data_IF_920089405977
#
_entry.id   IF_920089405977
#
_cell.length_a   1.000
_cell.length_b   1.000
_cell.length_c   1.000
_cell.angle_alpha   90.00
_cell.angle_beta   90.00
_cell.angle_gamma   90.00
#
_symmetry.space_group_name_H-M   'P 1'
#
loop_
_entity.id
_entity.type
_entity.pdbx_description
1 polymer ?
#
# COMPACT_ATOMS: atom_id res chain seq x y z
N UNK A 1 44.71 6.35 14.98
CA UNK A 1 43.67 7.26 14.39
C UNK A 1 44.07 8.69 13.88
N UNK A 2 45.08 8.25 13.47
CA UNK A 2 46.50 8.96 12.91
C UNK A 2 46.02 9.16 11.38
N UNK A 3 44.93 9.01 10.92
CA UNK A 3 44.24 8.91 9.29
C UNK A 3 43.56 10.13 9.06
N UNK A 4 43.31 10.57 10.05
CA UNK A 4 42.56 12.12 10.08
C UNK A 4 43.87 13.44 10.61
N UNK A 5 44.96 12.76 10.22
CA UNK A 5 46.09 13.86 10.33
C UNK A 5 46.31 14.37 9.27
N UNK A 6 45.98 13.66 8.32
CA UNK A 6 46.70 14.23 7.13
C UNK A 6 45.24 14.93 6.12
N UNK A 7 46.51 16.47 6.07
CA UNK A 7 45.26 17.22 5.34
C UNK A 7 45.10 16.69 3.54
N UNK A 8 46.01 16.12 3.05
CA UNK A 8 45.89 15.92 1.90
C UNK A 8 45.22 14.64 1.86
N UNK A 9 44.81 13.56 2.82
CA UNK A 9 43.73 12.05 2.77
C UNK A 9 42.17 12.94 3.02
N UNK A 10 42.66 14.08 3.73
CA UNK A 10 41.06 14.54 3.56
C UNK A 10 40.60 15.47 2.78
N UNK A 11 42.02 16.40 1.91
CA UNK A 11 41.20 16.85 0.76
C UNK A 11 40.85 16.05 -0.20
N UNK A 12 41.73 14.84 -0.58
CA UNK A 12 41.27 13.91 -1.41
C UNK A 12 40.30 13.21 -1.39
N UNK A 13 39.50 13.02 0.06
CA UNK A 13 38.11 12.06 0.39
C UNK A 13 37.19 13.50 -0.13
N UNK A 14 37.23 14.91 0.21
CA UNK A 14 36.44 15.61 0.43
C UNK A 14 36.10 16.26 -1.28
N UNK A 15 37.38 16.07 -2.48
CA UNK A 15 37.32 15.94 -3.82
C UNK A 15 36.67 15.18 -4.22
N UNK A 16 36.96 13.56 -3.76
CA UNK A 16 36.33 12.58 -3.78
C UNK A 16 34.78 12.32 -4.14
N UNK A 17 34.27 13.41 -2.64
CA UNK A 17 32.64 13.50 -2.13
C UNK A 17 32.25 14.60 -3.34
N UNK A 18 32.82 15.39 -3.35
CA UNK A 18 32.48 16.92 -4.09
C UNK A 18 31.98 15.91 -5.86
N UNK A 19 32.61 15.04 -5.86
CA UNK A 19 32.98 14.63 -7.44
C UNK A 19 31.86 13.56 -7.55
N UNK A 20 31.48 12.75 -6.61
CA UNK A 20 30.68 11.60 -6.27
C UNK A 20 28.98 12.58 -6.28
N UNK A 21 29.07 14.03 -5.71
CA UNK A 21 27.92 14.31 -6.04
C UNK A 21 27.53 15.16 -6.72
N UNK A 22 28.40 15.61 -7.66
CA UNK A 22 28.35 16.21 -8.79
C UNK A 22 28.05 15.02 -9.91
N UNK A 23 29.08 14.04 -9.86
CA UNK A 23 28.62 13.23 -10.62
C UNK A 23 27.21 12.46 -10.30
N UNK A 24 26.43 12.56 -9.08
CA UNK A 24 25.58 11.81 -8.68
C UNK A 24 24.39 12.73 -9.65
N UNK A 25 24.58 14.15 -9.57
CA UNK A 25 23.42 15.14 -9.95
C UNK A 25 23.59 14.89 -11.70
N UNK A 26 24.67 14.94 -12.03
CA UNK A 26 25.03 14.74 -13.81
C UNK A 26 24.26 13.36 -13.86
N UNK A 27 24.61 12.19 -13.32
CA UNK A 27 24.04 11.03 -13.43
C UNK A 27 22.45 11.40 -13.47
N UNK A 28 21.76 11.92 -12.36
CA UNK A 28 20.48 11.65 -12.31
C UNK A 28 19.85 12.38 -13.30
N UNK A 29 20.62 13.52 -13.89
CA UNK A 29 19.92 14.32 -14.86
C UNK A 29 19.91 13.60 -16.34
N UNK A 30 21.51 13.14 -16.63
CA UNK A 30 21.27 12.08 -17.71
C UNK A 30 21.03 11.09 -17.77
N UNK A 31 20.35 10.31 -16.32
CA UNK A 31 19.68 8.88 -16.06
C UNK A 31 18.22 9.35 -16.16
N UNK A 32 17.58 10.82 -16.11
CA UNK A 32 16.58 11.04 -16.56
C UNK A 32 16.05 11.03 -18.06
N UNK A 33 17.30 11.76 -18.34
CA UNK A 33 17.05 11.64 -20.45
C UNK A 33 17.52 10.47 -20.72
N UNK A 34 18.21 10.03 -20.33
CA UNK A 34 18.90 8.20 -20.73
C UNK A 34 17.49 7.42 -20.86
N UNK A 35 16.55 7.49 -19.19
CA UNK A 35 14.78 7.16 -18.87
C UNK A 35 14.22 7.46 -20.22
N UNK A 36 13.78 9.16 -20.42
CA UNK A 36 13.36 9.55 -21.43
C UNK A 36 13.48 9.36 -22.78
N UNK A 37 15.17 9.29 -23.11
CA UNK A 37 15.52 8.61 -24.56
C UNK A 37 14.82 6.99 -24.77
N UNK A 38 15.35 6.52 -23.71
CA UNK A 38 15.28 4.74 -23.68
C UNK A 38 13.50 4.28 -23.52
N UNK A 39 12.54 5.24 -22.84
CA UNK A 39 11.32 5.30 -22.97
C UNK A 39 10.90 6.07 -24.39
N UNK A 40 11.49 6.52 -25.29
CA UNK A 40 11.19 6.86 -26.79
C UNK A 40 11.67 5.31 -27.50
N UNK A 41 12.95 5.16 -27.19
CA UNK A 41 13.91 4.18 -28.51
C UNK A 41 12.78 2.69 -28.07
N UNK A 42 12.93 2.33 -26.59
CA UNK A 42 11.82 0.70 -26.35
C UNK A 42 10.29 1.36 -26.93
N UNK A 43 9.98 1.66 -26.58
CA UNK A 43 8.10 2.76 -27.06
C UNK A 43 8.34 2.13 -28.32
N UNK A 44 9.42 2.64 -29.30
CA UNK A 44 9.34 2.31 -30.71
C UNK A 44 9.15 1.35 -31.41
N UNK A 45 10.01 0.23 -31.28
CA UNK A 45 9.68 -1.04 -31.18
C UNK A 45 8.58 -1.21 -31.11
N UNK A 46 8.23 -1.44 -29.85
CA UNK A 46 6.79 -1.98 -29.84
C UNK A 46 5.74 -1.44 -29.55
N UNK A 47 5.29 -0.12 -30.04
CA UNK A 47 4.20 0.65 -31.00
C UNK A 47 3.80 -0.36 -31.79
N UNK A 48 3.90 -0.99 -32.71
CA UNK A 48 3.69 -1.85 -33.73
C UNK A 48 2.97 -2.94 -32.95
N UNK A 49 3.64 -3.47 -31.86
CA UNK A 49 3.42 -4.54 -30.97
C UNK A 49 2.07 -4.15 -30.66
N UNK A 50 1.91 -2.82 -29.68
CA UNK A 50 0.59 -2.83 -29.13
C UNK A 50 -0.48 -2.42 -29.79
N UNK A 51 -0.51 -1.73 -30.95
CA UNK A 51 -1.39 -1.51 -32.25
C UNK A 51 -1.43 -2.93 -32.54
N UNK A 52 -0.93 -4.37 -32.94
CA UNK A 52 -0.94 -5.36 -33.12
C UNK A 52 -2.18 -6.43 -32.48
N UNK A 53 -1.05 -5.85 -30.65
CA UNK A 53 -2.14 -6.52 -29.49
C UNK A 53 -3.06 -6.32 -29.55
N UNK A 54 -3.37 -4.47 -29.69
CA UNK A 54 -5.21 -3.75 -29.89
C UNK A 54 -5.79 -4.25 -31.04
N UNK A 55 -5.67 -4.77 -31.91
CA UNK A 55 -6.07 -5.50 -33.47
C UNK A 55 -6.62 -6.66 -32.98
N UNK A 56 -5.36 -7.46 -32.34
CA UNK A 56 -5.76 -8.64 -32.06
C UNK A 56 -6.77 -8.89 -30.83
N UNK A 57 -6.75 -7.80 -29.78
CA UNK A 57 -7.95 -7.88 -28.88
C UNK A 57 -9.24 -7.60 -29.42
N UNK A 58 -9.36 -7.32 -30.96
CA UNK A 58 -10.42 -7.15 -32.03
C UNK A 58 -11.23 -8.21 -32.78
N UNK A 59 -9.97 -9.01 -32.65
CA UNK A 59 -10.20 -10.22 -33.54
C UNK A 59 -10.32 -11.82 -32.51
N UNK A 60 -9.74 -11.62 -31.15
CA UNK A 60 -10.19 -12.83 -30.65
C UNK A 60 -11.22 -12.59 -29.63
N UNK A 61 -12.27 -13.49 -29.96
CA UNK A 61 -13.48 -14.15 -29.91
C UNK A 61 -12.68 -15.50 -29.79
N UNK A 62 -12.93 -16.59 -28.93
CA UNK A 62 -13.17 -18.01 -28.34
C UNK A 62 -12.18 -18.72 -28.22
N UNK A 63 -10.74 -18.62 -27.84
CA UNK A 63 -10.41 -19.67 -27.15
C UNK A 63 -10.02 -19.32 -25.62
N UNK A 64 -10.40 -20.79 -24.65
CA UNK A 64 -10.16 -20.97 -23.03
C UNK A 64 -8.43 -20.26 -22.51
N UNK A 65 -7.51 -20.97 -23.17
CA UNK A 65 -6.34 -20.25 -22.86
C UNK A 65 -5.91 -18.46 -23.44
N UNK A 66 -6.93 -18.13 -24.48
CA UNK A 66 -6.52 -16.73 -23.84
C UNK A 66 -7.47 -16.03 -23.01
N UNK A 67 -9.04 -16.94 -22.49
CA UNK A 67 -9.80 -16.40 -21.41
C UNK A 67 -8.54 -16.28 -20.10
N UNK A 68 -8.22 -17.15 -19.47
CA UNK A 68 -7.18 -17.45 -18.64
C UNK A 68 -6.01 -16.16 -18.86
N UNK A 69 -5.43 -15.94 -19.87
CA UNK A 69 -4.63 -14.96 -20.09
C UNK A 69 -5.02 -13.22 -19.76
N UNK A 70 -6.27 -13.51 -20.70
CA UNK A 70 -7.30 -12.30 -20.16
C UNK A 70 -7.66 -11.87 -19.20
N UNK A 71 -7.84 -12.55 -18.51
CA UNK A 71 -8.56 -13.11 -16.88
C UNK A 71 -7.08 -12.44 -16.15
N UNK A 72 -5.95 -13.23 -16.13
CA UNK A 72 -4.90 -12.89 -15.62
C UNK A 72 -4.13 -11.40 -15.95
N UNK A 73 -4.59 -10.85 -17.20
CA UNK A 73 -4.45 -9.83 -17.93
C UNK A 73 -5.49 -8.38 -17.33
N UNK A 74 -6.83 -8.95 -17.31
CA UNK A 74 -7.61 -8.39 -16.55
C UNK A 74 -7.28 -8.15 -15.18
N UNK A 75 -7.09 -9.10 -14.41
CA UNK A 75 -6.64 -8.57 -12.99
C UNK A 75 -5.64 -7.73 -12.87
N UNK A 76 -4.67 -7.95 -13.98
CA UNK A 76 -3.55 -6.57 -14.21
C UNK A 76 -3.78 -5.38 -14.69
N UNK A 77 -4.94 -5.54 -15.20
CA UNK A 77 -5.60 -3.79 -15.69
C UNK A 77 -6.10 -3.57 -14.94
N UNK A 78 -7.20 -4.05 -13.84
CA UNK A 78 -8.29 -3.79 -12.44
C UNK A 78 -6.90 -3.85 -11.62
N UNK A 79 -6.05 -4.08 -11.30
CA UNK A 79 -5.00 -3.67 -10.30
C UNK A 79 -4.00 -2.04 -11.44
N UNK A 80 -4.41 -1.72 -12.41
CA UNK A 80 -4.02 -0.74 -13.19
C UNK A 80 -5.07 0.32 -13.11
N UNK A 81 -6.48 0.09 -13.04
CA UNK A 81 -7.23 1.23 -13.93
C UNK A 81 -8.97 0.94 -13.44
N UNK A 82 -9.25 -0.25 -12.33
CA UNK A 82 -10.63 -0.19 -13.02
C UNK A 82 -10.96 0.01 -10.77
N UNK A 83 -11.88 0.92 -10.65
CA UNK A 83 -12.46 1.36 -9.32
C UNK A 83 -12.49 -0.20 -8.88
N UNK A 84 -12.26 -0.49 -7.14
CA UNK A 84 -12.36 -1.32 -6.53
C UNK A 84 -13.95 -1.38 -5.97
N UNK A 85 -14.17 -2.57 -5.83
CA UNK A 85 -15.64 -2.34 -5.19
C UNK A 85 -16.57 -1.84 -4.31
N UNK A 86 -15.03 -1.54 -3.37
CA UNK A 86 -15.13 -0.40 -1.97
C UNK A 86 -15.22 0.90 -2.85
N UNK A 87 -14.49 1.28 -4.16
CA UNK A 87 -14.79 2.23 -4.72
C UNK A 87 -15.45 2.90 -5.19
N UNK A 88 -16.47 1.71 -5.78
CA UNK A 88 -17.61 1.68 -6.39
C UNK A 88 -18.90 1.88 -5.08
N UNK A 89 -18.71 1.47 -4.38
CA UNK A 89 -19.56 1.63 -3.19
C UNK A 89 -19.58 3.18 -2.27
N UNK A 90 -18.06 3.59 -2.29
CA UNK A 90 -17.99 4.72 -1.73
C UNK A 90 -18.52 5.90 -2.73
N UNK A 91 -18.58 5.86 -3.94
CA UNK A 91 -19.09 6.57 -4.84
C UNK A 91 -20.47 6.40 -5.04
N UNK A 92 -21.11 5.64 -4.72
CA UNK A 92 -22.90 5.31 -4.97
C UNK A 92 -23.38 6.53 -4.43
N UNK A 93 -24.66 6.82 -5.04
CA UNK A 93 -25.22 7.80 -3.95
C UNK A 93 -26.33 7.11 -2.98
N UNK A 94 -26.56 7.50 -1.86
CA UNK A 94 -27.90 6.93 -1.03
C UNK A 94 -28.83 7.14 -1.59
N UNK A 95 -29.43 8.01 -2.05
CA UNK A 95 -31.21 8.12 -2.51
C UNK A 95 -30.74 8.62 -4.21
N UNK A 96 -30.04 7.94 -4.87
CA UNK A 96 -30.22 7.60 -6.54
C UNK A 96 -31.67 7.25 -6.93
N UNK A 97 -32.63 7.93 -7.44
CA UNK A 97 -33.72 7.76 -8.08
C UNK A 97 -33.76 6.14 -8.97
N UNK A 98 -34.86 5.46 -9.07
CA UNK A 98 -34.10 4.10 -10.14
C UNK A 98 -34.67 4.48 -11.42
N UNK A 99 -33.25 4.40 -12.40
CA UNK A 99 -33.22 4.73 -13.67
C UNK A 99 -32.62 5.83 -14.13
N UNK A 100 -32.57 6.78 -13.10
CA UNK A 100 -31.62 7.81 -12.98
C UNK A 100 -30.23 7.49 -13.50
N UNK A 101 -28.93 8.07 -14.10
CA UNK A 101 -28.23 8.03 -14.51
C UNK A 101 -26.98 8.45 -13.37
N UNK A 102 -26.70 7.26 -12.81
CA UNK A 102 -26.11 7.64 -11.36
C UNK A 102 -24.80 8.29 -11.45
N UNK A 103 -25.26 9.76 -10.28
CA UNK A 103 -24.38 10.43 -10.75
C UNK A 103 -23.17 10.13 -9.56
N UNK A 104 -22.35 9.88 -9.53
CA UNK A 104 -21.36 9.19 -8.72
C UNK A 104 -20.72 10.52 -7.74
N UNK A 105 -21.15 9.71 -6.14
CA UNK A 105 -20.12 11.06 -5.54
C UNK A 105 -18.83 10.99 -5.39
N UNK A 106 -18.85 13.15 -5.69
CA UNK A 106 -17.44 13.36 -5.89
C UNK A 106 -16.86 13.76 -4.24
N UNK A 107 -16.19 13.35 -4.34
CA UNK A 107 -14.39 13.29 -3.05
C UNK A 107 -13.81 14.64 -3.25
N UNK A 108 -14.12 15.84 -4.19
CA UNK A 108 -13.44 16.94 -3.98
C UNK A 108 -13.50 17.97 -2.67
N UNK A 109 -14.00 17.93 -2.03
CA UNK A 109 -14.35 18.36 -1.39
C UNK A 109 -13.37 17.75 0.18
N UNK A 110 -13.86 16.18 0.53
CA UNK A 110 -12.65 15.47 1.23
C UNK A 110 -11.36 15.49 0.55
N UNK A 111 -10.58 15.86 -0.80
CA UNK A 111 -9.78 15.50 -1.46
C UNK A 111 -9.07 17.02 -1.15
N UNK A 112 -9.73 18.24 -1.16
CA UNK A 112 -9.10 19.46 -0.71
C UNK A 112 -8.72 19.61 0.75
N UNK A 113 -9.11 18.89 1.65
CA UNK A 113 -8.84 19.03 2.98
C UNK A 113 -7.72 17.55 3.39
N UNK A 114 -7.73 17.00 2.43
CA UNK A 114 -5.97 15.93 2.93
C UNK A 114 -5.17 16.95 2.35
N UNK A 115 -4.14 16.86 3.12
CA UNK A 115 -2.80 17.36 2.33
C UNK A 115 -1.78 15.98 2.05
N UNK A 116 -1.46 16.22 0.76
CA UNK A 116 -0.67 14.97 0.17
C UNK A 116 0.72 15.57 0.04
N UNK A 117 1.91 15.00 0.27
CA UNK A 117 3.04 15.83 0.35
C UNK A 117 4.13 14.04 -0.26
N UNK A 118 5.24 15.15 -0.91
CA UNK A 118 5.98 13.98 -1.24
C UNK A 118 6.15 13.52 -2.44
N UNK A 119 7.44 13.56 -3.31
CA UNK A 119 7.74 13.41 -4.81
C UNK A 119 7.98 11.78 -5.08
N UNK A 120 8.46 11.05 -4.18
CA UNK A 120 8.54 9.79 -4.66
C UNK A 120 8.04 8.68 -3.74
N UNK A 121 8.00 9.04 -2.62
CA UNK A 121 7.10 8.31 -1.51
C UNK A 121 6.48 9.18 -1.01
N UNK A 122 5.00 9.14 -1.17
CA UNK A 122 3.81 9.91 -0.94
C UNK A 122 3.41 10.06 0.92
N UNK A 123 2.87 10.89 1.07
CA UNK A 123 2.23 10.96 2.72
C UNK A 123 0.71 11.25 2.52
N UNK A 124 -0.01 11.85 3.32
CA UNK A 124 -1.13 11.54 3.42
C UNK A 124 -1.28 12.12 5.16
N UNK A 125 -1.64 13.42 5.13
CA UNK A 125 -2.17 13.89 6.79
C UNK A 125 -3.61 14.52 7.02
N UNK A 126 -4.29 14.11 7.74
CA UNK A 126 -5.29 13.90 7.61
C UNK A 126 -6.02 15.24 9.06
N UNK A 127 -6.15 16.43 8.88
CA UNK A 127 -6.44 17.00 9.46
C UNK A 127 -7.53 16.80 10.93
N UNK A 128 -7.59 17.49 11.57
CA UNK A 128 -9.29 17.37 12.76
C UNK A 128 -10.19 17.68 12.13
N UNK A 129 -10.16 18.98 11.02
CA UNK A 129 -11.58 19.67 10.61
C UNK A 129 -12.21 18.39 9.40
N UNK A 130 -11.13 17.56 8.99
CA UNK A 130 -11.76 16.38 8.32
C UNK A 130 -13.17 15.50 9.02
N UNK A 131 -12.78 15.44 10.20
CA UNK A 131 -14.42 14.86 11.07
C UNK A 131 -15.27 15.66 10.55
N UNK A 132 -16.51 14.58 10.29
CA UNK A 132 -17.95 14.85 10.00
C UNK A 132 -18.47 15.91 11.18
N UNK A 133 -19.07 16.86 11.01
CA UNK A 133 -20.09 18.05 11.77
C UNK A 133 -20.94 17.34 12.78
N UNK A 134 -21.82 16.17 12.51
CA UNK A 134 -22.08 15.08 13.66
C UNK A 134 -21.55 14.54 14.76
N UNK A 135 -20.07 14.24 14.46
CA UNK A 135 -19.05 13.56 14.86
C UNK A 135 -18.54 14.80 16.00
N UNK A 136 -18.29 15.85 15.39
CA UNK A 136 -17.30 16.96 15.66
C UNK A 136 -17.98 18.22 16.91
N UNK A 137 -19.20 17.92 16.58
CA UNK A 137 -20.11 18.89 17.52
C UNK A 137 -20.88 18.36 18.71
N UNK A 138 -21.62 18.73 19.73
CA UNK A 138 -22.24 17.88 20.55
C UNK A 138 -23.36 17.01 19.75
N UNK A 139 -23.73 16.06 20.60
CA UNK A 139 -25.28 14.99 20.14
C UNK A 139 -26.38 16.54 20.57
N UNK A 140 -26.66 16.87 19.32
CA UNK A 140 -27.89 18.19 19.05
C UNK A 140 -28.95 16.96 19.19
N UNK A 141 -30.34 17.49 19.30
CA UNK A 141 -31.30 16.59 18.84
C UNK A 141 -31.29 16.69 17.39
N UNK A 142 -31.16 17.20 16.46
CA UNK A 142 -30.81 16.96 14.89
C UNK A 142 -30.39 15.89 14.93
N UNK A 143 -29.04 15.88 15.64
CA UNK A 143 -27.81 14.79 15.29
C UNK A 143 -28.60 13.20 15.73
N UNK A 144 -29.04 13.06 17.23
CA UNK A 144 -29.62 12.52 17.31
C UNK A 144 -31.01 11.71 16.63
N UNK A 145 -32.03 12.62 15.97
CA UNK A 145 -32.67 12.50 15.22
C UNK A 145 -31.92 11.70 13.71
N UNK A 146 -31.24 12.34 12.96
CA UNK A 146 -30.18 11.63 11.92
C UNK A 146 -29.72 10.03 12.31
N UNK A 147 -29.08 10.06 14.03
CA UNK A 147 -29.14 9.04 14.33
C UNK A 147 -29.87 7.76 14.35
N UNK A 148 -31.10 8.05 14.71
CA UNK A 148 -32.02 6.75 14.64
C UNK A 148 -32.67 6.82 13.25
N UNK A 149 -33.01 7.57 11.98
CA UNK A 149 -33.14 7.18 10.98
C UNK A 149 -32.06 6.31 10.53
N UNK A 150 -31.17 6.26 10.71
CA UNK A 150 -29.84 5.58 9.68
C UNK A 150 -30.14 4.03 10.70
N UNK A 151 -29.83 4.26 11.72
CA UNK A 151 -29.57 3.24 12.98
C UNK A 151 -31.52 2.64 12.33
N UNK A 152 -32.28 3.22 11.70
CA UNK A 152 -33.47 2.43 11.41
C UNK A 152 -33.13 1.59 9.90
N UNK A 153 -32.54 2.50 8.97
CA UNK A 153 -32.16 2.03 7.85
C UNK A 153 -31.39 0.88 7.69
N UNK A 154 -30.40 0.92 8.95
CA UNK A 154 -29.10 -0.56 9.27
C UNK A 154 -29.96 -1.56 9.49
N UNK A 155 -31.13 -1.64 10.75
CA UNK A 155 -31.69 -2.61 10.89
C UNK A 155 -32.79 -3.36 10.02
N UNK A 156 -33.02 -1.99 9.13
CA UNK A 156 -33.86 -2.87 8.20
C UNK A 156 -33.60 -3.41 6.80
N UNK A 157 -31.74 -3.11 6.71
CA UNK A 157 -31.28 -3.16 5.61
C UNK A 157 -30.95 -4.75 5.21
N UNK A 158 -31.45 -5.61 3.92
CA UNK A 158 -30.96 -6.40 3.74
C UNK A 158 -29.60 -6.94 3.71
N UNK A 159 -29.24 -8.02 4.11
CA UNK A 159 -27.63 -8.59 3.92
C UNK A 159 -27.54 -9.27 2.41
N UNK A 160 -27.24 -8.18 1.46
CA UNK A 160 -26.83 -8.84 0.51
C UNK A 160 -25.26 -9.56 0.05
N UNK A 161 -25.72 -11.44 0.11
CA UNK A 161 -24.70 -11.33 -0.09
C UNK A 161 -24.37 -11.97 -1.64
N UNK A 162 -23.27 -10.90 -2.08
CA UNK A 162 -22.99 -11.26 -3.51
C UNK A 162 -21.36 -11.62 -3.53
N UNK A 163 -21.68 -12.49 -4.37
CA UNK A 163 -19.96 -13.23 -4.85
C UNK A 163 -20.07 -12.70 -6.34
N UNK A 164 -18.98 -11.32 -6.31
CA UNK A 164 -18.13 -11.04 -7.06
C UNK A 164 -16.98 -11.85 -7.32
N UNK A 165 -17.04 -12.97 -9.14
CA UNK A 165 -16.24 -14.02 -9.13
C UNK A 165 -14.50 -13.11 -9.33
N UNK A 166 -15.00 -11.77 -9.89
CA UNK A 166 -13.83 -11.01 -9.99
C UNK A 166 -13.33 -10.25 -9.06
N UNK A 167 -14.04 -10.13 -7.80
CA UNK A 167 -13.71 -9.48 -6.79
C UNK A 167 -12.81 -10.47 -5.94
N UNK A 168 -11.78 -9.87 -5.26
CA UNK A 168 -11.52 -10.35 -4.03
C UNK A 168 -12.60 -10.30 -2.72
N UNK A 169 -12.09 -11.55 -1.77
CA UNK A 169 -13.45 -11.84 -0.93
C UNK A 169 -13.60 -10.73 0.10
N UNK A 170 -12.40 -9.59 0.30
CA UNK A 170 -11.88 -8.66 1.28
C UNK A 170 -12.61 -7.45 0.42
N UNK A 171 -12.42 -7.19 -0.87
CA UNK A 171 -12.90 -6.03 -1.23
C UNK A 171 -14.37 -5.74 -1.14
N UNK A 172 -15.61 -7.40 -1.50
CA UNK A 172 -16.60 -7.30 -1.01
C UNK A 172 -17.22 -7.11 -0.16
N UNK A 173 -16.14 -7.46 1.00
CA UNK A 173 -16.56 -7.55 2.30
C UNK A 173 -16.64 -5.78 2.69
N UNK A 174 -15.82 -5.32 2.00
CA UNK A 174 -15.39 -3.76 2.32
C UNK A 174 -16.54 -2.99 2.10
N UNK A 175 -16.97 -3.35 0.66
CA UNK A 175 -18.11 -2.81 -0.09
C UNK A 175 -18.92 -2.97 0.90
N UNK A 176 -19.35 -4.19 1.25
CA UNK A 176 -20.85 -4.30 2.04
C UNK A 176 -20.78 -3.26 3.35
N UNK A 177 -19.68 -3.72 3.97
CA UNK A 177 -19.78 -2.60 5.18
C UNK A 177 -19.68 -0.88 4.73
N UNK A 178 -19.02 -0.64 4.01
CA UNK A 178 -19.29 1.09 3.22
C UNK A 178 -20.99 0.63 2.81
N UNK A 179 -21.31 -0.13 2.39
CA UNK A 179 -23.13 0.44 1.49
C UNK A 179 -23.42 0.21 3.17
N UNK A 180 -23.51 -0.33 4.15
CA UNK A 180 -24.88 -0.21 5.43
C UNK A 180 -24.17 1.42 5.89
N UNK A 181 -22.85 1.93 6.25
CA UNK A 181 -22.51 3.01 7.13
C UNK A 181 -22.28 3.70 6.12
N UNK A 182 -22.40 3.97 4.59
CA UNK A 182 -21.64 4.95 3.76
C UNK A 182 -22.15 6.21 4.04
N UNK A 183 -23.37 6.39 4.53
CA UNK A 183 -24.13 7.75 4.55
C UNK A 183 -24.03 8.64 5.98
N UNK A 184 -23.40 7.84 6.81
CA UNK A 184 -23.12 8.33 8.27
C UNK A 184 -21.30 8.41 8.11
N UNK A 185 -20.66 7.46 7.85
CA UNK A 185 -19.04 7.21 8.10
C UNK A 185 -17.96 7.04 6.74
N UNK A 186 -18.68 7.81 5.42
CA UNK A 186 -18.37 7.58 3.87
C UNK A 186 -16.24 8.29 4.14
N UNK A 187 -16.48 8.99 4.78
CA UNK A 187 -15.28 10.19 5.15
C UNK A 187 -14.38 9.16 5.34
N UNK A 188 -14.33 8.52 6.57
CA UNK A 188 -13.84 7.76 7.30
C UNK A 188 -13.49 6.40 6.54
N UNK A 189 -14.35 5.60 6.22
CA UNK A 189 -14.01 4.49 4.71
C UNK A 189 -12.79 5.13 3.75
N UNK A 190 -12.97 6.57 3.23
CA UNK A 190 -12.50 7.12 2.03
C UNK A 190 -11.50 7.20 2.36
N UNK A 191 -10.54 8.13 3.91
CA UNK A 191 -9.69 7.71 4.06
C UNK A 191 -8.64 6.58 4.01
N UNK A 192 -9.47 5.70 4.73
CA UNK A 192 -8.67 4.80 5.20
C UNK A 192 -8.21 4.15 3.80
N UNK A 193 -9.15 3.73 2.69
CA UNK A 193 -8.96 3.62 1.59
C UNK A 193 -7.57 4.62 0.84
N UNK A 194 -7.61 5.84 1.08
CA UNK A 194 -7.02 6.32 0.66
C UNK A 194 -5.49 6.17 1.40
N UNK A 195 -5.53 5.90 2.36
CA UNK A 195 -3.82 5.14 3.44
C UNK A 195 -3.34 3.92 3.03
N UNK A 196 -4.81 3.21 2.67
CA UNK A 196 -4.38 1.82 1.74
C UNK A 196 -3.73 2.21 0.84
N UNK A 197 -4.04 2.77 0.00
CA UNK A 197 -3.45 3.06 -1.66
C UNK A 197 -2.00 3.92 -1.65
N UNK A 198 -2.01 4.98 -0.43
CA UNK A 198 -0.78 5.19 -0.82
C UNK A 198 0.39 4.62 0.14
N UNK A 199 -0.28 3.64 1.48
CA UNK A 199 0.77 2.67 1.60
C UNK A 199 1.37 2.01 0.91
N UNK A 200 0.19 1.27 0.10
CA UNK A 200 0.82 0.11 -1.09
C UNK A 200 1.36 0.64 -2.12
N UNK A 201 1.08 1.88 -2.52
CA UNK A 201 1.66 2.57 -3.60
C UNK A 201 3.15 2.99 -3.27
N UNK A 202 3.42 3.34 -2.34
CA UNK A 202 4.80 3.36 -1.84
C UNK A 202 5.57 2.27 -1.65
N UNK A 203 4.99 0.94 -1.39
CA UNK A 203 5.53 -0.12 -1.12
C UNK A 203 6.44 -0.81 -2.43
N UNK A 204 5.09 -0.47 -3.45
CA UNK A 204 5.12 -0.75 -4.81
C UNK A 204 6.33 0.02 -5.45
N UNK A 205 6.48 1.56 -5.29
CA UNK A 205 7.27 2.62 -5.92
C UNK A 205 8.49 1.75 -5.71
N UNK A 206 9.15 1.69 -3.73
CA UNK A 206 10.24 1.43 -3.99
C UNK A 206 10.75 0.05 -4.16
N UNK A 207 9.61 -1.04 -4.34
CA UNK A 207 10.39 -2.23 -4.94
C UNK A 207 10.64 -2.44 -6.32
N UNK A 208 9.80 -1.16 -7.19
CA UNK A 208 10.03 -0.91 -8.72
C UNK A 208 11.38 -0.17 -8.55
N UNK A 209 11.97 0.56 -7.62
CA UNK A 209 13.05 1.62 -7.91
C UNK A 209 14.10 0.23 -7.67
N UNK A 210 14.18 0.30 -6.57
CA UNK A 210 15.42 -1.14 -5.93
C UNK A 210 15.33 -1.62 -7.47
N UNK A 211 14.27 -2.95 -7.83
CA UNK A 211 14.21 -3.42 -8.67
C UNK A 211 15.17 -2.68 -10.29
N UNK A 212 14.97 -1.78 -10.59
CA UNK A 212 15.46 -0.78 -11.34
C UNK A 212 16.83 -0.27 -11.08
N UNK A 213 17.18 -0.42 -9.96
CA UNK A 213 18.68 -0.19 -9.58
C UNK A 213 19.78 -1.35 -9.50
N UNK A 214 18.72 -2.25 -9.45
CA UNK A 214 19.42 -3.52 -9.35
C UNK A 214 19.60 -4.05 -10.53
N UNK A 215 18.76 -4.17 -11.70
CA UNK A 215 18.77 -4.67 -13.55
C UNK A 215 20.23 -3.75 -13.98
N UNK A 216 20.07 -2.50 -13.21
CA UNK A 216 21.12 -1.40 -14.03
C UNK A 216 22.11 -1.67 -13.79
N UNK A 217 22.33 -1.75 -12.53
CA UNK A 217 23.95 -1.99 -11.73
C UNK A 217 24.49 -3.63 -12.80
N UNK A 218 23.41 -4.51 -12.39
CA UNK A 218 23.32 -6.39 -13.19
C UNK A 218 23.55 -5.87 -14.57
N UNK A 219 22.87 -5.17 -15.25
CA UNK A 219 23.58 -5.09 -16.69
C UNK A 219 25.01 -4.36 -17.00
N UNK A 220 25.23 -2.97 -16.01
CA UNK A 220 26.44 -2.86 -16.18
C UNK A 220 27.72 -3.61 -15.97
N UNK A 221 27.41 -4.22 -14.87
CA UNK A 221 28.56 -5.64 -14.10
C UNK A 221 28.82 -6.88 -15.46
N UNK A 222 27.64 -7.12 -16.13
CA UNK A 222 27.40 -8.16 -17.10
C UNK A 222 28.28 -7.55 -18.25
N UNK A 223 28.00 -6.14 -18.44
CA UNK A 223 28.94 -5.70 -19.76
C UNK A 223 30.33 -5.58 -19.18
N UNK A 224 30.86 -5.53 -18.58
CA UNK A 224 31.84 -5.07 -17.53
C UNK A 224 32.66 -6.58 -17.75
N UNK A 225 32.07 -7.74 -17.45
CA UNK A 225 32.72 -9.18 -17.12
C UNK A 225 32.85 -9.92 -18.77
N UNK A 226 31.41 -9.32 -19.13
CA UNK A 226 31.60 -10.28 -20.84
C UNK A 226 32.83 -9.45 -21.87
N UNK A 227 32.72 -8.27 -21.22
CA UNK A 227 34.17 -7.36 -22.12
C UNK A 227 35.18 -7.56 -21.97
N UNK A 228 35.50 -7.74 -20.40
CA UNK A 228 36.61 -8.64 -19.96
C UNK A 228 37.00 -9.76 -19.95
N UNK A 229 36.21 -10.70 -20.70
CA UNK A 229 36.21 -12.19 -21.20
C UNK A 229 36.76 -12.03 -22.58
N UNK A 230 36.00 -11.09 -23.61
CA UNK A 230 35.83 -11.54 -24.78
C UNK A 230 37.85 -11.22 -25.01
N UNK A 231 37.87 -10.17 -24.49
CA UNK A 231 39.65 -9.28 -24.99
C UNK A 231 40.14 -10.44 -24.19
N UNK A 232 40.10 -10.79 -23.01
CA UNK A 232 41.68 -11.57 -21.83
C UNK A 232 41.47 -13.14 -22.52
N UNK A 233 40.32 -13.34 -22.34
CA UNK A 233 40.07 -15.33 -22.72
C UNK A 233 39.78 -15.46 -24.06
N UNK A 234 39.07 -14.81 -24.65
CA UNK A 234 38.47 -15.67 -26.19
C UNK A 234 39.52 -14.60 -27.18
N UNK A 235 40.29 -13.72 -26.59
CA UNK A 235 40.74 -12.73 -27.71
C UNK A 235 40.55 -12.16 -28.84
N UNK A 236 39.32 -12.09 -28.66
CA UNK A 236 37.95 -11.28 -29.60
C UNK A 236 38.04 -9.72 -29.01
N UNK A 237 38.03 -9.11 -30.11
CA UNK A 237 37.23 -7.23 -29.68
C UNK A 237 36.28 -7.83 -28.83
N UNK A 238 36.19 -6.25 -28.69
CA UNK A 238 35.15 -6.02 -27.30
C UNK A 238 33.68 -6.28 -27.86
N UNK A 239 32.80 -6.86 -27.66
CA UNK A 239 31.64 -7.23 -27.51
C UNK A 239 30.41 -6.14 -27.72
N UNK A 240 31.09 -5.04 -27.00
CA UNK A 240 30.34 -3.76 -26.84
C UNK A 240 31.20 -2.89 -27.62
N UNK A 241 30.39 -1.61 -28.68
CA UNK A 241 31.20 -0.79 -28.82
C UNK A 241 31.90 -0.04 -28.26
N UNK A 242 31.49 0.08 -27.00
CA UNK A 242 32.02 1.49 -25.63
C UNK A 242 32.89 0.41 -24.97
N UNK A 243 32.41 -0.86 -24.73
CA UNK A 243 33.55 -1.20 -24.29
C UNK A 243 35.06 -1.07 -24.87
N UNK A 244 35.13 -1.12 -25.94
CA UNK A 244 37.00 -0.71 -26.64
C UNK A 244 37.50 0.83 -25.98
N UNK A 245 36.72 1.31 -25.18
CA UNK A 245 37.69 2.66 -24.26
C UNK A 245 37.60 2.19 -23.02
N UNK A 246 36.84 1.11 -22.41
CA UNK A 246 37.35 0.79 -21.58
C UNK A 246 38.29 -0.64 -21.59
N UNK A 247 38.69 -1.28 -22.48
CA UNK A 247 39.66 -2.30 -22.73
C UNK A 247 40.91 -2.08 -22.15
N UNK A 248 41.43 -0.94 -22.59
CA UNK A 248 43.06 -0.80 -22.35
C UNK A 248 43.28 -0.21 -20.14
N UNK A 249 41.69 -0.50 -19.66
CA UNK A 249 41.69 0.04 -18.14
C UNK A 249 41.13 -1.37 -17.88
N UNK A 250 41.14 -2.20 -18.27
CA UNK A 250 40.09 -3.47 -17.67
C UNK A 250 41.09 -4.51 -17.49
N UNK A 251 41.48 -4.75 -16.82
CA UNK A 251 41.95 -6.38 -16.30
C UNK A 251 40.64 -6.63 -15.73
N UNK A 252 41.17 -8.41 -15.56
CA UNK A 252 40.29 -9.52 -14.64
C UNK A 252 40.42 -8.59 -13.03
N UNK A 253 41.20 -8.26 -12.54
CA UNK A 253 41.22 -7.76 -10.89
C UNK A 253 40.55 -6.63 -10.83
N UNK A 254 40.25 -4.95 -12.05
CA UNK A 254 40.16 -4.23 -11.85
C UNK A 254 38.18 -4.57 -11.98
N UNK A 255 38.38 -5.33 -13.30
CA UNK A 255 36.96 -5.75 -13.20
C UNK A 255 36.51 -6.21 -12.49
N UNK A 256 36.64 -7.39 -11.56
CA UNK A 256 36.06 -7.98 -10.37
C UNK A 256 36.05 -6.59 -8.93
N UNK A 257 36.96 -5.87 -9.13
CA UNK A 257 36.69 -4.65 -8.39
C UNK A 257 35.50 -3.58 -8.48
N UNK A 258 35.42 -3.42 -9.57
CA UNK A 258 34.45 -2.85 -10.40
C UNK A 258 32.85 -3.37 -9.95
N UNK A 259 32.56 -4.59 -10.20
CA UNK A 259 31.82 -5.22 -9.72
C UNK A 259 31.23 -4.99 -8.40
N UNK A 260 32.14 -5.66 -7.45
CA UNK A 260 32.08 -5.53 -6.14
C UNK A 260 32.24 -4.13 -5.81
N UNK A 261 32.66 -2.91 -5.89
CA UNK A 261 32.57 -1.95 -5.67
C UNK A 261 31.55 -0.74 -6.01
N UNK A 262 30.86 -1.47 -6.92
CA UNK A 262 29.69 -0.68 -7.75
C UNK A 262 28.11 -1.54 -6.92
N UNK A 263 28.45 -2.76 -6.46
CA UNK A 263 27.51 -3.54 -5.69
C UNK A 263 27.08 -2.57 -4.16
N UNK A 264 28.72 -2.67 -4.00
CA UNK A 264 28.55 -1.52 -2.69
C UNK A 264 28.00 0.37 -2.92
N UNK A 265 28.08 0.76 -3.80
CA UNK A 265 27.45 2.08 -4.21
C UNK A 265 25.90 1.58 -4.51
N UNK A 266 25.85 0.47 -5.00
CA UNK A 266 24.10 0.12 -5.31
C UNK A 266 23.23 -0.08 -4.04
N UNK A 267 24.23 -0.70 -2.87
CA UNK A 267 23.45 -1.22 -1.66
C UNK A 267 23.58 0.32 -0.75
N UNK A 268 24.53 1.10 -0.90
CA UNK A 268 24.63 2.00 -0.22
C UNK A 268 23.35 3.11 -0.51
N UNK A 269 23.11 2.96 -1.87
CA UNK A 269 21.98 4.37 -2.60
C UNK A 269 20.98 3.34 -2.07
N UNK A 270 20.74 2.32 -2.49
CA UNK A 270 19.84 1.00 -1.41
C UNK A 270 19.27 1.67 -0.49
N UNK A 271 19.90 1.64 0.54
CA UNK A 271 20.20 2.10 2.25
C UNK A 271 19.52 3.94 2.53
N UNK A 272 19.88 4.24 1.67
CA UNK A 272 19.28 5.84 1.11
C UNK A 272 18.38 5.80 0.73
N UNK A 273 17.64 5.23 -0.13
CA UNK A 273 16.23 5.80 -0.37
C UNK A 273 15.38 4.79 0.25
N UNK A 274 15.52 3.73 1.15
CA UNK A 274 14.82 3.17 2.23
C UNK A 274 15.06 3.74 3.32
N UNK A 275 15.89 4.02 3.94
CA UNK A 275 16.09 4.73 5.35
C UNK A 275 15.70 6.17 5.35
N UNK A 276 15.73 7.06 4.66
CA UNK A 276 15.42 8.23 4.40
C UNK A 276 13.94 8.56 3.89
N UNK A 277 13.71 7.76 2.63
CA UNK A 277 12.70 7.91 1.74
C UNK A 277 11.31 7.42 2.25
N UNK A 278 12.01 6.05 1.85
CA UNK A 278 10.48 5.02 2.25
C UNK A 278 10.31 5.02 4.04
N UNK A 279 10.94 4.69 4.55
CA UNK A 279 11.16 4.42 5.65
C UNK A 279 9.57 5.56 6.79
N UNK A 280 10.47 6.86 6.49
CA UNK A 280 10.31 7.76 6.95
C UNK A 280 8.52 8.15 6.90
N UNK A 281 8.66 8.04 5.20
CA UNK A 281 6.99 8.01 5.19
C UNK A 281 6.28 6.97 5.30
N UNK A 282 6.75 5.95 5.24
CA UNK A 282 5.44 5.04 5.85
C UNK A 282 5.14 4.92 7.05
N UNK A 283 6.33 5.44 8.02
CA UNK A 283 6.05 5.65 9.71
C UNK A 283 5.23 6.99 9.80
N UNK A 284 5.22 7.96 9.10
CA UNK A 284 4.70 8.99 9.15
C UNK A 284 2.75 8.70 8.71
N UNK A 285 2.85 7.81 7.60
CA UNK A 285 1.52 7.27 7.30
C UNK A 285 0.86 6.38 8.13
N UNK A 286 1.51 5.63 8.85
CA UNK A 286 1.19 4.72 10.03
C UNK A 286 0.62 5.42 10.89
N UNK A 287 1.28 5.91 11.56
CA UNK A 287 1.16 7.22 12.65
C UNK A 287 -0.16 8.20 12.30
N UNK A 288 -0.32 8.84 11.22
CA UNK A 288 -1.24 9.21 10.86
C UNK A 288 -2.45 8.58 10.88
N UNK A 289 -2.54 7.48 10.29
CA UNK A 289 -3.82 6.29 9.98
C UNK A 289 -4.10 6.37 11.63
N UNK A 290 -3.13 5.90 12.21
CA UNK A 290 -3.37 5.69 14.07
C UNK A 290 -4.19 6.76 14.93
N UNK A 291 -3.24 7.95 14.34
CA UNK A 291 -3.89 9.22 15.24
C UNK A 291 -5.41 9.54 14.62
N UNK A 292 -6.16 9.67 13.72
CA UNK A 292 -7.18 9.35 12.92
C UNK A 292 -8.20 8.94 13.20
N UNK A 293 -7.50 7.37 13.71
CA UNK A 293 -8.79 6.38 14.17
C UNK A 293 -8.53 6.61 15.29
N UNK A 294 -7.79 7.02 16.51
CA UNK A 294 -8.15 7.51 18.07
C UNK A 294 -9.21 8.52 17.87
N UNK A 295 -8.90 9.49 17.11
CA UNK A 295 -9.79 11.06 17.09
C UNK A 295 -11.59 10.32 16.65
N UNK A 296 -11.09 9.41 15.68
CA UNK A 296 -12.38 9.37 14.93
C UNK A 296 -13.11 8.28 16.31
N UNK A 297 -13.29 7.05 16.78
CA UNK A 297 -13.55 6.22 17.46
C UNK A 297 -13.53 6.82 18.82
N UNK A 298 -12.37 7.68 19.31
CA UNK A 298 -12.75 8.54 20.66
C UNK A 298 -14.12 9.03 20.74
N UNK A 299 -14.18 10.08 19.27
CA UNK A 299 -15.75 10.84 19.24
C UNK A 299 -16.80 9.69 19.04
N UNK A 300 -17.11 8.88 18.45
CA UNK A 300 -17.95 7.57 18.23
C UNK A 300 -17.89 7.33 19.86
N UNK A 301 -17.04 7.18 20.77
CA UNK A 301 -17.66 6.36 21.95
C UNK A 301 -18.16 7.46 22.97
N UNK A 302 -17.47 9.33 23.01
CA UNK A 302 -17.91 10.21 23.34
C UNK A 302 -19.58 10.43 23.30
N UNK A 303 -19.95 10.21 21.48
CA UNK A 303 -21.16 9.90 21.09
C UNK A 303 -22.09 8.87 21.84
N UNK A 304 -21.48 7.83 22.34
CA UNK A 304 -22.24 6.28 22.92
C UNK A 304 -22.18 6.82 24.30
N UNK A 305 -21.40 7.66 24.68
CA UNK A 305 -21.48 7.73 26.46
C UNK A 305 -22.29 8.96 26.22
N UNK A 306 -22.63 9.73 25.82
CA UNK A 306 -23.69 11.80 25.77
C UNK A 306 -25.13 10.30 25.31
N UNK A 307 -24.98 9.52 24.12
CA UNK A 307 -26.39 8.68 24.20
C UNK A 307 -27.37 7.90 25.37
N UNK A 308 -25.64 7.17 25.99
CA UNK A 308 -26.36 6.39 27.14
C UNK A 308 -26.52 7.23 27.98
N UNK A 309 -26.17 8.40 28.17
CA UNK A 309 -26.61 9.68 29.94
C UNK A 309 -27.90 10.07 29.46
N UNK A 310 -28.39 10.29 28.24
CA UNK A 310 -29.49 10.82 27.48
C UNK A 310 -30.84 9.59 27.75
N UNK A 311 -30.34 8.14 27.32
CA UNK A 311 -31.09 7.53 27.23
C UNK A 311 -31.24 7.07 29.33
N UNK A 312 -30.65 6.99 30.42
CA UNK A 312 -31.14 7.08 31.13
C UNK A 312 -31.79 8.04 31.93
N UNK A 313 -31.66 9.11 30.94
CA UNK A 313 -32.60 10.26 31.48
C UNK A 313 -34.09 10.65 31.30
N UNK A 314 -34.53 9.46 30.15
CA UNK A 314 -35.39 9.30 29.47
C UNK A 314 -37.30 9.82 30.69
N UNK A 315 -36.68 9.03 31.49
CA UNK A 315 -37.51 8.43 32.51
C UNK A 315 -37.78 9.84 33.68
N UNK A 316 -37.14 10.92 33.84
CA UNK A 316 -37.02 11.75 34.38
C UNK A 316 -37.39 13.00 34.03
N UNK A 317 -38.72 13.61 34.39
CA UNK A 317 -39.11 14.41 34.45
C UNK A 317 -40.42 14.82 33.13
N UNK A 318 -40.87 13.86 32.53
CA UNK A 318 -41.97 13.48 31.47
C UNK A 318 -43.02 12.31 32.01
N UNK A 319 -43.07 12.30 33.30
CA UNK A 319 -43.73 10.68 33.70
C UNK A 319 -45.14 10.87 33.70
N UNK A 320 -45.86 11.95 32.92
CA UNK A 320 -47.45 11.75 32.82
C UNK A 320 -47.57 11.30 31.54
N UNK A 321 -46.89 11.18 30.57
CA UNK A 321 -46.85 10.30 29.53
C UNK A 321 -46.07 8.85 28.73
N UNK A 322 -46.79 8.32 29.26
CA UNK A 322 -46.18 6.73 28.90
C UNK A 322 -46.05 6.76 27.34
N UNK A 323 -46.70 7.14 26.66
CA UNK A 323 -46.87 6.71 25.43
C UNK A 323 -45.19 7.63 24.89
N UNK A 324 -45.14 8.89 25.20
CA UNK A 324 -43.66 9.86 25.43
C UNK A 324 -42.43 9.42 25.33
N UNK A 325 -42.59 8.62 26.49
CA UNK A 325 -41.67 7.74 27.28
C UNK A 325 -41.05 6.38 26.46
N UNK A 326 -42.20 5.98 25.91
CA UNK A 326 -41.90 4.82 25.61
C UNK A 326 -41.32 4.97 23.92
N UNK A 327 -41.65 5.78 22.74
CA UNK A 327 -41.12 6.92 21.85
C UNK A 327 -39.59 7.30 22.14
N UNK A 328 -39.38 7.52 23.34
CA UNK A 328 -38.20 8.36 23.80
C UNK A 328 -37.24 7.22 23.87
N UNK A 329 -37.44 6.20 25.14
CA UNK A 329 -36.60 4.85 25.39
C UNK A 329 -36.38 3.95 23.87
N UNK A 330 -37.26 4.07 23.29
CA UNK A 330 -36.73 3.55 21.75
C UNK A 330 -35.98 4.26 21.03
N UNK A 331 -36.00 5.38 20.76
CA UNK A 331 -35.38 6.19 20.32
C UNK A 331 -33.89 6.26 20.67
N UNK A 332 -33.45 6.18 21.87
CA UNK A 332 -32.60 6.18 22.59
C UNK A 332 -32.00 4.99 22.29
N UNK A 333 -32.32 3.82 22.84
CA UNK A 333 -32.33 2.30 23.31
C UNK A 333 -31.72 2.09 21.76
N UNK A 334 -32.40 2.66 20.39
CA UNK A 334 -31.91 1.83 19.39
C UNK A 334 -30.71 2.55 18.57
N UNK A 335 -30.35 4.16 19.11
CA UNK A 335 -29.15 4.53 19.12
C UNK A 335 -27.94 4.02 19.66
N UNK A 336 -28.18 3.70 21.05
CA UNK A 336 -27.36 3.28 21.78
C UNK A 336 -26.74 1.50 21.48
N UNK A 337 -27.85 0.98 20.73
CA UNK A 337 -27.44 -0.29 20.02
C UNK A 337 -26.53 -0.14 18.33
N UNK A 338 -27.00 0.97 17.68
CA UNK A 338 -26.52 0.99 16.89
C UNK A 338 -25.15 1.67 16.78
N UNK A 339 -24.46 2.56 17.65
CA UNK A 339 -23.08 3.22 17.67
C UNK A 339 -22.43 2.53 17.62
N UNK A 340 -22.12 1.11 19.07
CA UNK A 340 -21.12 0.20 18.93
C UNK A 340 -20.90 -0.58 17.26
N UNK A 341 -22.19 -1.42 16.68
CA UNK A 341 -22.32 -1.83 15.69
C UNK A 341 -20.90 -1.04 14.66
N UNK A 342 -21.40 0.12 14.61
CA UNK A 342 -20.48 1.40 13.69
C UNK A 342 -19.26 0.96 14.38
N UNK A 343 -18.63 1.24 15.27
CA UNK A 343 -17.19 1.36 15.96
C UNK A 343 -16.76 -0.36 15.59
N UNK A 344 -17.50 -1.47 15.76
CA UNK A 344 -17.23 -3.16 15.28
C UNK A 344 -16.97 -3.07 13.63
N UNK A 345 -18.01 -2.63 13.08
CA UNK A 345 -17.98 -2.85 11.40
C UNK A 345 -16.20 -1.74 10.47
N UNK A 346 -16.14 -0.38 11.61
CA UNK A 346 -15.17 0.19 11.47
C UNK A 346 -13.50 -0.27 11.70
N UNK A 347 -13.62 -1.20 12.89
CA UNK A 347 -12.80 -2.09 13.34
C UNK A 347 -12.41 -2.77 11.93
N UNK A 348 -13.75 -4.33 11.90
CA UNK A 348 -13.43 -4.92 10.82
C UNK A 348 -12.75 -4.51 9.21
N UNK A 349 -13.59 -3.08 8.90
CA UNK A 349 -12.84 -2.52 8.09
C UNK A 349 -11.20 -2.11 8.22
N UNK A 350 -10.97 -1.64 9.21
CA UNK A 350 -9.60 -1.36 9.51
C UNK A 350 -8.60 -2.75 9.52
N UNK A 351 -9.45 -3.81 10.08
CA UNK A 351 -8.21 -5.16 10.02
C UNK A 351 -8.41 -5.63 8.22
N UNK A 352 -9.33 -5.26 7.77
CA UNK A 352 -9.61 -5.74 6.12
C UNK A 352 -7.95 -4.79 5.82
N UNK A 353 -8.06 -3.47 6.04
CA UNK A 353 -6.94 -2.75 5.19
C UNK A 353 -5.99 -3.31 5.76
N UNK A 354 -5.78 -3.74 7.06
CA UNK A 354 -4.23 -3.66 6.92
C UNK A 354 -3.54 -5.49 6.88
N UNK A 355 -4.89 -6.38 6.48
CA UNK A 355 -4.64 -7.39 5.76
C UNK A 355 -4.20 -7.11 4.20
N UNK A 356 -4.79 -6.50 3.59
CA UNK A 356 -4.74 -6.27 2.11
C UNK A 356 -3.27 -5.63 1.61
N UNK A 357 -2.93 -4.56 3.21
CA UNK A 357 -1.48 -3.80 2.69
C UNK A 357 -0.70 -5.34 3.21
N UNK A 358 -0.69 -6.01 4.05
CA UNK A 358 0.21 -7.08 4.29
C UNK A 358 0.20 -8.48 2.96
N UNK A 359 -0.65 -8.59 2.45
CA UNK A 359 -0.82 -9.54 0.68
C UNK A 359 -0.57 -8.60 0.28
N UNK A 360 -0.43 -7.54 -0.01
CA UNK A 360 0.08 -6.42 -1.36
C UNK A 360 1.60 -6.41 -1.10
N UNK A 361 2.02 -6.43 -0.36
CA UNK A 361 3.54 -5.79 0.60
C UNK A 361 4.10 -7.39 0.02
N UNK A 362 3.32 -8.64 0.43
CA UNK A 362 3.82 -9.79 0.18
C UNK A 362 3.93 -10.07 -1.53
N UNK A 363 3.10 -9.72 -2.47
CA UNK A 363 2.97 -9.75 -3.67
C UNK A 363 4.06 -9.42 -3.92
N UNK A 364 4.87 -7.83 -3.66
CA UNK A 364 5.55 -7.29 -4.16
C UNK A 364 6.90 -7.73 -4.18
N UNK A 365 6.94 -9.30 -3.09
CA UNK A 365 8.13 -9.97 -3.02
C UNK A 365 8.60 -10.41 -4.04
N UNK A 366 7.60 -11.02 -5.24
CA UNK A 366 8.01 -11.80 -6.41
C UNK A 366 8.38 -10.95 -7.52
N UNK A 367 8.10 -10.09 -7.42
CA UNK A 367 8.47 -8.98 -8.38
C UNK A 367 9.95 -9.31 -8.78
N UNK A 368 11.20 -8.83 -7.61
CA UNK A 368 12.41 -8.77 -7.47
C UNK A 368 12.67 -10.20 -7.43
N UNK A 369 11.75 -11.31 -6.99
CA UNK A 369 12.37 -12.87 -7.32
C UNK A 369 12.49 -13.71 -8.09
N UNK A 370 11.23 -12.58 -9.64
CA UNK A 370 11.16 -12.68 -11.02
C UNK A 370 11.92 -12.13 -11.36
N UNK A 371 12.26 -10.85 -11.15
CA UNK A 371 13.06 -10.24 -12.12
C UNK A 371 14.72 -11.08 -12.25
N UNK A 372 15.29 -11.38 -10.75
CA UNK A 372 16.72 -11.83 -10.76
C UNK A 372 16.90 -13.42 -11.18
N UNK A 373 15.46 -13.91 -11.77
CA UNK A 373 15.66 -15.02 -12.40
C UNK A 373 15.36 -14.87 -13.90
N UNK A 374 15.05 -13.89 -13.63
CA UNK A 374 14.81 -13.51 -15.28
C UNK A 374 16.39 -13.24 -16.10
N UNK A 375 16.87 -12.24 -14.92
CA UNK A 375 18.31 -11.59 -14.98
C UNK A 375 19.32 -13.21 -15.06
N UNK A 376 18.90 -14.05 -14.06
CA UNK A 376 19.66 -15.35 -14.22
C UNK A 376 19.83 -15.94 -16.06
N UNK A 377 18.49 -16.33 -16.45
CA UNK A 377 18.20 -16.92 -17.64
C UNK A 377 18.50 -16.42 -18.79
N UNK A 378 18.25 -14.85 -18.89
CA UNK A 378 19.21 -14.18 -19.53
C UNK A 378 20.59 -14.01 -20.06
N UNK A 379 21.31 -14.14 -18.79
CA UNK A 379 22.73 -14.72 -18.71
C UNK A 379 23.05 -15.75 -19.35
N UNK A 380 22.48 -17.16 -18.51
CA UNK A 380 22.77 -18.37 -19.01
C UNK A 380 22.78 -18.49 -20.98
N UNK A 381 21.52 -17.49 -21.03
CA UNK A 381 21.06 -18.15 -22.60
C UNK A 381 22.73 -17.25 -23.19
N UNK A 382 22.72 -15.81 -22.72
CA UNK A 382 23.92 -15.22 -23.48
C UNK A 382 25.09 -15.96 -23.24
N UNK A 383 25.61 -16.96 -22.49
CA UNK A 383 26.85 -17.38 -22.45
C UNK A 383 26.32 -18.66 -23.33
N UNK A 384 25.04 -19.28 -23.89
CA UNK A 384 24.98 -20.58 -24.23
C UNK A 384 24.75 -20.48 -26.19
N UNK A 385 24.37 -19.03 -26.17
CA UNK A 385 24.70 -18.71 -27.97
C UNK A 385 25.44 -18.54 -28.26
N UNK A 386 26.74 -18.36 -27.06
CA UNK A 386 27.99 -18.56 -27.73
C UNK A 386 28.87 -19.76 -27.16
N UNK A 387 28.14 -21.08 -28.25
CA UNK A 387 28.25 -22.29 -28.30
C UNK A 387 29.26 -22.32 -28.36
N UNK A 388 30.81 -22.09 -28.45
CA UNK A 388 32.00 -22.40 -28.57
C UNK A 388 32.89 -22.07 -27.19
N UNK A 389 31.92 -21.30 -26.37
CA UNK A 389 32.59 -20.74 -25.05
C UNK A 389 31.94 -22.01 -24.01
N UNK A 390 31.01 -22.72 -24.22
CA UNK A 390 30.48 -23.30 -23.07
C UNK A 390 31.46 -24.41 -22.92
N UNK A 391 32.22 -25.00 -23.82
CA UNK A 391 32.98 -25.95 -23.66
C UNK A 391 34.53 -25.90 -23.15
N UNK A 392 34.78 -24.63 -23.20
CA UNK A 392 35.74 -23.49 -22.56
C UNK A 392 35.20 -23.38 -21.13
N UNK A 393 34.15 -22.86 -21.17
CA UNK A 393 33.40 -22.56 -19.70
C UNK A 393 33.48 -23.74 -18.64
N UNK A 394 32.93 -24.39 -18.90
CA UNK A 394 33.42 -26.39 -18.27
C UNK A 394 34.88 -26.30 -18.21
N UNK A 395 35.68 -26.36 -18.96
CA UNK A 395 36.77 -26.43 -18.70
C UNK A 395 37.30 -25.36 -18.02
N UNK A 396 37.22 -24.40 -18.00
CA UNK A 396 37.72 -23.17 -17.00
C UNK A 396 36.80 -23.15 -15.48
N UNK A 397 35.64 -23.89 -15.43
CA UNK A 397 35.35 -24.28 -14.13
C UNK A 397 35.81 -25.47 -13.64
N UNK A 398 36.18 -26.24 -14.25
CA UNK A 398 36.61 -27.94 -13.44
C UNK A 398 38.49 -27.22 -13.23
N UNK A 399 38.65 -26.43 -13.78
CA UNK A 399 40.27 -26.10 -14.15
C UNK A 399 40.50 -24.95 -12.84
N UNK A 400 39.86 -25.14 -12.16
CA UNK A 400 39.66 -24.17 -10.69
C UNK A 400 40.00 -22.58 -10.47
N UNK A 401 39.06 -22.13 -12.05
CA UNK A 401 38.91 -20.93 -11.79
C UNK A 401 37.94 -20.29 -11.18
N UNK A 402 38.07 -19.83 -9.79
CA UNK A 402 37.43 -18.93 -8.46
C UNK A 402 36.86 -18.07 -9.44
N UNK A 403 37.00 -17.59 -9.98
CA UNK A 403 36.03 -16.54 -11.20
C UNK A 403 35.22 -16.56 -11.61
N UNK A 404 34.55 -17.96 -12.69
CA UNK A 404 33.23 -18.32 -12.79
C UNK A 404 32.39 -18.41 -11.78
N UNK A 405 32.88 -18.56 -10.53
CA UNK A 405 32.13 -18.43 -9.18
C UNK A 405 31.16 -17.12 -9.00
N UNK A 406 32.24 -16.36 -9.12
CA UNK A 406 31.75 -14.99 -8.79
C UNK A 406 30.52 -14.61 -9.05
N UNK A 407 29.76 -14.70 -10.70
CA UNK A 407 29.03 -14.72 -11.33
C UNK A 407 27.51 -14.71 -10.31
N UNK A 408 27.34 -16.25 -10.39
CA UNK A 408 26.71 -16.89 -9.51
C UNK A 408 26.56 -16.57 -7.78
N UNK A 409 27.77 -16.63 -7.28
CA UNK A 409 27.66 -15.73 -6.04
C UNK A 409 27.21 -14.60 -6.04
N UNK A 410 27.57 -13.52 -6.73
CA UNK A 410 26.69 -12.46 -7.06
C UNK A 410 25.67 -12.22 -6.81
N UNK A 411 24.51 -13.09 -8.21
CA UNK A 411 23.28 -13.38 -7.88
C UNK A 411 22.68 -14.34 -6.72
N UNK A 412 23.57 -15.21 -6.20
CA UNK A 412 22.94 -15.68 -4.81
C UNK A 412 23.03 -14.44 -3.55
N UNK A 413 23.77 -13.69 -3.57
CA UNK A 413 24.18 -12.53 -2.43
C UNK A 413 23.08 -11.51 -2.89
N UNK A 414 23.22 -11.06 -4.33
CA UNK A 414 21.94 -10.29 -4.66
C UNK A 414 20.56 -10.46 -4.11
N UNK A 415 19.97 -12.04 -4.39
CA UNK A 415 18.63 -12.20 -3.92
C UNK A 415 18.64 -12.41 -2.45
N UNK A 416 19.84 -12.65 -1.66
CA UNK A 416 19.62 -12.76 -0.40
C UNK A 416 19.38 -11.50 0.94
N UNK A 417 19.90 -10.63 -0.44
CA UNK A 417 20.01 -9.16 0.56
C UNK A 417 18.99 -8.93 0.19
N UNK A 418 18.18 -8.60 -1.07
CA UNK A 418 16.89 -8.37 -1.95
C UNK A 418 15.68 -9.04 -0.89
N UNK A 419 15.76 -10.77 -0.94
CA UNK A 419 14.76 -11.24 0.44
C UNK A 419 15.21 -10.90 1.92
N UNK A 420 16.50 -10.84 2.52
CA UNK A 420 16.45 -9.92 3.50
C UNK A 420 16.04 -8.71 3.95
N UNK A 421 16.21 -7.35 3.10
CA UNK A 421 15.32 -6.15 2.84
C UNK A 421 13.95 -6.10 2.86
N UNK A 422 14.16 -6.86 2.10
CA UNK A 422 11.84 -6.81 1.59
C UNK A 422 11.13 -7.47 2.61
N UNK A 423 11.88 -8.89 3.91
CA UNK A 423 10.88 -9.51 4.44
C UNK A 423 11.61 -8.57 5.74
N UNK A 424 12.51 -7.58 6.38
CA UNK A 424 13.08 -7.01 7.16
C UNK A 424 12.51 -5.62 7.23
N UNK A 425 12.33 -5.63 6.30
CA UNK A 425 12.39 -3.63 6.10
C UNK A 425 11.05 -2.91 5.40
N UNK A 426 10.57 -3.78 4.47
CA UNK A 426 9.07 -3.75 3.84
C UNK A 426 7.91 -4.31 5.09
N UNK A 427 8.12 -5.57 5.36
CA UNK A 427 6.98 -6.15 6.23
C UNK A 427 7.14 -5.40 7.57
N UNK A 428 8.24 -5.40 7.72
CA UNK A 428 8.42 -4.72 9.27
C UNK A 428 7.90 -3.36 9.63
N UNK A 429 8.31 -2.62 8.64
CA UNK A 429 7.94 -1.10 8.40
C UNK A 429 6.47 -0.93 8.35
N UNK A 430 5.78 -1.72 7.61
CA UNK A 430 4.50 -1.61 7.48
C UNK A 430 3.46 -2.13 8.36
N UNK A 431 3.67 -3.38 8.61
CA UNK A 431 3.13 -4.66 9.52
C UNK A 431 3.27 -4.35 10.98
N UNK A 432 4.33 -3.04 11.57
CA UNK A 432 5.04 -2.99 12.81
C UNK A 432 3.65 -2.51 13.56
N UNK A 433 4.38 -2.68 15.00
CA UNK A 433 3.67 -2.73 15.98
C UNK A 433 2.63 -1.18 16.10
N UNK A 434 3.41 -0.19 15.06
CA UNK A 434 2.25 1.11 15.24
C UNK A 434 0.78 0.71 14.96
N UNK A 435 0.75 0.05 14.37
CA UNK A 435 -0.83 -0.84 14.05
C UNK A 435 -1.68 -1.89 15.05
N UNK A 436 -0.91 -1.86 16.14
CA UNK A 436 -1.55 -2.57 16.82
C UNK A 436 -3.01 -2.66 17.64
N UNK A 437 -3.49 -3.52 17.14
CA UNK A 437 -5.09 -3.74 17.32
C UNK A 437 -5.80 -3.13 18.66
N UNK A 438 -4.59 -3.34 19.89
CA UNK A 438 -4.23 -2.60 21.50
C UNK A 438 -4.70 -0.93 21.73
N UNK A 439 -3.91 -0.54 20.77
CA UNK A 439 -3.75 1.12 20.62
C UNK A 439 -4.93 2.18 20.23
N UNK A 440 -5.87 1.39 19.35
CA UNK A 440 -6.97 2.05 18.66
C UNK A 440 -8.59 1.54 18.53
N UNK A 441 -8.67 -0.41 19.41
CA UNK A 441 -9.62 -1.03 19.55
C UNK A 441 -10.67 0.03 21.00
N UNK A 442 -11.88 0.43 19.76
CA UNK A 442 -12.75 1.30 20.30
C UNK A 442 -14.44 0.20 20.89
N UNK A 443 -14.25 -0.83 20.39
CA UNK A 443 -15.33 -1.76 20.97
C UNK A 443 -15.12 -2.31 22.14
N UNK A 444 -14.38 -2.82 22.26
CA UNK A 444 -14.39 -3.32 24.04
C UNK A 444 -14.92 -2.25 25.24
N UNK A 445 -13.85 -1.19 24.50
CA UNK A 445 -13.80 -0.01 25.57
C UNK A 445 -15.53 0.63 25.83
N UNK A 446 -16.22 0.31 24.97
CA UNK A 446 -17.92 0.35 25.03
C UNK A 446 -18.68 -0.14 26.03
N UNK A 447 -17.69 -0.99 26.49
CA UNK A 447 -18.81 -2.26 27.30
C UNK A 447 -19.45 -1.77 27.06
N UNK A 448 -20.12 -2.39 26.32
CA UNK A 448 -22.31 -2.60 25.83
C UNK A 448 -22.79 -3.28 26.70
N UNK A 449 -22.48 -4.34 27.23
CA UNK A 449 -23.50 -5.05 28.36
C UNK A 449 -23.70 -4.55 29.37
N UNK A 450 -22.37 -4.12 30.00
CA UNK A 450 -23.27 -2.89 31.43
C UNK A 450 -23.82 -2.08 31.14
N UNK A 451 -23.80 -1.04 30.23
CA UNK A 451 -23.98 -0.16 29.57
C UNK A 451 -26.12 -0.54 29.80
N UNK A 452 -26.45 -1.30 28.82
CA UNK A 452 -27.80 -1.85 28.21
C UNK A 452 -28.10 -2.51 29.46
N UNK A 453 -27.38 -2.85 30.47
CA UNK A 453 -28.19 -4.00 31.95
C UNK A 453 -28.43 -2.73 32.57
N UNK A 454 -27.77 -1.37 32.98
CA UNK A 454 -27.90 -0.15 33.81
C UNK A 454 -29.04 0.34 33.14
N UNK A 455 -29.41 0.84 31.89
CA UNK A 455 -30.22 1.49 31.46
C UNK A 455 -31.26 0.43 31.44
N UNK A 456 -31.40 -0.71 31.17
CA UNK A 456 -32.89 -1.44 31.35
C UNK A 456 -33.22 -1.67 32.91
N UNK A 457 -32.35 -2.06 33.52
CA UNK A 457 -32.46 -1.71 34.79
C UNK A 457 -32.94 -0.78 35.37
N UNK A 458 -32.65 0.60 34.90
CA UNK A 458 -33.02 1.89 34.93
C UNK A 458 -34.79 1.86 34.62
N UNK A 459 -34.72 1.34 33.56
CA UNK A 459 -36.57 1.48 33.20
C UNK A 459 -37.37 0.65 33.70
N UNK A 460 -36.35 -0.55 34.37
CA UNK A 460 -37.54 -1.76 34.96
C UNK A 460 -37.70 -1.29 36.42
N UNK A 461 -36.93 -0.18 37.08
CA UNK A 461 -37.21 0.04 38.60
C UNK A 461 -38.19 1.12 38.59
N UNK A 462 -38.33 2.10 37.88
CA UNK A 462 -38.69 3.27 37.27
C UNK A 462 -39.65 2.79 36.58
N UNK A 463 -40.14 1.78 36.01
CA UNK A 463 -41.58 0.87 35.60
C UNK A 463 -42.50 0.24 36.65
N UNK A 464 -41.83 -0.47 37.93
CA UNK A 464 -41.86 -0.75 38.74
C UNK A 464 -42.42 0.05 40.50
N UNK A 465 -41.66 1.07 40.21
CA UNK A 465 -42.24 2.12 40.44
C UNK A 465 -43.63 2.70 40.55
N UNK A 466 -43.27 3.22 39.26
CA UNK A 466 -45.15 3.66 38.73
C UNK A 466 -46.58 2.25 38.93
N UNK A 467 -45.87 1.18 38.32
CA UNK A 467 -46.73 0.03 38.90
C UNK A 467 -47.53 -0.13 40.45
N UNK A 468 -46.46 0.21 41.41
CA UNK A 468 -46.86 0.67 42.57
C UNK A 468 -47.03 1.94 43.20
N UNK A 469 -47.10 2.65 42.23
CA UNK A 469 -47.82 4.28 42.51
C UNK A 469 -49.35 3.89 42.35
N UNK A 470 -49.70 3.06 40.99
CA UNK A 470 -51.19 2.66 40.43
C UNK A 470 -51.69 1.89 40.89
N UNK A 471 -51.35 0.99 42.06
CA UNK A 471 -52.18 -0.32 42.82
C UNK A 471 -52.62 -0.03 43.86
N UNK A 472 -52.55 1.27 44.30
CA UNK A 472 -53.36 2.18 45.33
C UNK A 472 -54.12 2.62 44.78
#
# INVERSE_FOLDING_TARGET
MDFLKDPHLIAAFLLGFVAALLFFGVVRRSLLLVLRLLRRVLSRPFRPLVRLLRRLRILRGKSQAAQGAAEGAQVLERGLGLETEVEVALRHVDDAPDGAKQELYDFQEEEAILDRRGNIFRSIRVPAAYLPDHLAGPLTQEVADLYVSRAATFFSSPVSLHSNDKSLYEDAEGAFVVSLFRSVDRRCYYVLDQMRRTINGNARRLTYTLGALLHLWYFASLVVVLSTYDIAVAKRGPSFPFAHYLAPYLDFYTASFFVVGSAIVVGVLFLLVQGFGYRQQQTHNTRELRLFLIRYLGRIADRYREATGNAKQVTVGDETDSKKLAQAAKRWHKIMVWIPFRTFFIECFVRNVRYQIARNCSYYLWIPILSIAMLFVVTVLTLAIRQDDIAVLYQAVLADNTEFYILPMVFLLSAVIMAFVHRERIHAVVLGEELSHLDWLGYENLNVSSAMDEVVGKYAEDVGFWKGRLSI
#
